data_IF_968146973618
#
_entry.id   IF_968146973618
#
_cell.length_a   1.000
_cell.length_b   1.000
_cell.length_c   1.000
_cell.angle_alpha   90.00
_cell.angle_beta   90.00
_cell.angle_gamma   90.00
#
_symmetry.space_group_name_H-M   'P 1'
#
loop_
_entity.id
_entity.type
_entity.pdbx_description
1 polymer ?
#
# COMPACT_ATOMS: atom_id res chain seq x y z
N UNK A 1 -4.73 22.48 -1.40
CA UNK A 1 -5.89 21.54 -1.58
C UNK A 1 -5.19 20.11 -1.42
N UNK A 2 -5.36 18.98 -0.69
CA UNK A 2 -5.07 17.15 -0.57
C UNK A 2 -5.18 16.53 -1.83
N UNK A 3 -4.54 16.19 -2.34
CA UNK A 3 -5.27 15.18 -3.26
C UNK A 3 -6.26 13.79 -2.86
N UNK A 4 -7.17 13.59 -3.19
CA UNK A 4 -8.10 13.06 -3.11
C UNK A 4 -7.50 11.57 -3.34
N UNK A 5 -8.25 10.66 -2.80
CA UNK A 5 -8.28 9.15 -3.18
C UNK A 5 -7.99 8.52 -4.36
N UNK A 6 -8.91 8.83 -5.16
CA UNK A 6 -9.10 8.19 -7.02
C UNK A 6 -7.69 8.51 -7.76
N UNK A 7 -6.95 9.64 -6.93
CA UNK A 7 -5.25 10.40 -7.34
C UNK A 7 -4.59 9.41 -6.91
N UNK A 8 -4.75 9.36 -5.53
CA UNK A 8 -3.66 8.68 -4.42
C UNK A 8 -3.30 6.97 -4.67
N UNK A 9 -4.52 6.17 -4.87
CA UNK A 9 -4.41 5.25 -5.09
C UNK A 9 -3.30 4.23 -6.22
N UNK A 10 -3.71 5.28 -7.45
CA UNK A 10 -2.43 4.69 -8.85
C UNK A 10 -1.36 4.93 -8.43
N UNK A 11 -1.06 5.89 -7.79
CA UNK A 11 0.51 6.65 -7.17
C UNK A 11 1.02 5.93 -6.18
N UNK A 12 0.09 4.86 -5.14
CA UNK A 12 0.62 4.35 -4.13
C UNK A 12 1.22 3.18 -5.14
N UNK A 13 0.10 2.45 -5.61
CA UNK A 13 0.31 1.11 -6.50
C UNK A 13 1.57 1.33 -7.40
N UNK A 14 1.83 2.41 -8.01
CA UNK A 14 2.85 2.56 -8.75
C UNK A 14 4.55 2.71 -7.90
N UNK A 15 4.44 3.13 -6.63
CA UNK A 15 5.46 3.39 -5.34
C UNK A 15 5.65 2.07 -4.56
N UNK A 16 4.75 0.98 -4.54
CA UNK A 16 4.85 0.15 -3.91
C UNK A 16 5.43 -1.12 -4.94
N UNK A 17 5.28 -0.96 -6.22
CA UNK A 17 5.75 -2.27 -7.43
C UNK A 17 7.02 -1.37 -7.30
N UNK A 18 7.32 -0.54 -7.40
CA UNK A 18 9.07 -0.06 -7.91
C UNK A 18 9.59 0.11 -6.38
N UNK A 19 9.24 0.01 -5.49
CA UNK A 19 9.93 -0.18 -3.69
C UNK A 19 9.94 -2.03 -3.44
N UNK A 20 8.89 -2.70 -3.92
CA UNK A 20 8.86 -4.48 -3.53
C UNK A 20 8.84 -4.94 -4.59
N UNK A 21 9.25 -6.17 -4.21
CA UNK A 21 9.39 -7.68 -5.07
C UNK A 21 8.45 -8.03 -4.83
N UNK A 22 8.05 -9.16 -5.04
CA UNK A 22 6.73 -9.80 -4.65
C UNK A 22 6.90 -9.97 -3.57
N UNK A 23 7.92 -11.11 -2.90
CA UNK A 23 8.49 -11.93 -1.48
C UNK A 23 8.80 -10.37 -0.63
N UNK A 24 9.16 -9.39 -0.58
CA UNK A 24 9.14 -8.38 -0.03
C UNK A 24 7.42 -8.08 0.46
N UNK A 25 6.67 -7.60 -0.62
CA UNK A 25 5.50 -7.15 -0.49
C UNK A 25 5.17 -8.36 0.83
N UNK A 26 4.94 -9.56 0.02
CA UNK A 26 4.26 -10.74 0.96
C UNK A 26 4.66 -10.23 2.87
N UNK A 27 6.09 -10.35 2.45
CA UNK A 27 6.49 -10.34 4.04
C UNK A 27 6.33 -9.45 4.75
N UNK A 28 6.51 -7.75 4.07
CA UNK A 28 5.79 -6.45 4.34
C UNK A 28 4.57 -6.65 5.03
N UNK A 29 3.49 -7.37 4.36
CA UNK A 29 2.15 -7.80 4.28
C UNK A 29 2.39 -8.81 5.21
N UNK A 30 2.34 -9.51 5.57
CA UNK A 30 2.41 -10.73 6.96
C UNK A 30 3.37 -9.88 8.21
N UNK A 31 4.17 -9.50 7.87
CA UNK A 31 4.94 -8.69 9.53
C UNK A 31 4.12 -7.56 9.76
N UNK A 32 3.96 -6.27 9.15
CA UNK A 32 3.10 -5.09 9.30
C UNK A 32 1.66 -5.18 9.51
N UNK A 33 1.20 -5.96 8.21
CA UNK A 33 -0.46 -5.78 8.49
C UNK A 33 -1.07 -7.34 8.92
N UNK A 34 -0.69 -8.43 9.30
CA UNK A 34 -0.76 -9.63 9.63
C UNK A 34 -1.79 -10.32 8.15
N UNK A 35 -1.60 -9.70 7.12
CA UNK A 35 -2.49 -10.02 6.26
C UNK A 35 -1.11 -10.60 5.07
N UNK A 36 -1.96 -12.05 4.46
CA UNK A 36 -0.92 -12.64 3.72
C UNK A 36 -1.33 -12.57 2.06
N UNK A 37 -0.45 -12.03 1.53
CA UNK A 37 -0.39 -11.65 -0.18
C UNK A 37 -1.51 -12.99 -1.22
N UNK A 38 -1.12 -14.09 -0.62
CA UNK A 38 -2.40 -15.39 -1.52
C UNK A 38 -3.40 -15.53 -0.57
N UNK A 39 -4.03 -14.45 0.21
CA UNK A 39 -5.51 -14.55 -0.09
C UNK A 39 -5.55 -13.13 -0.19
N UNK A 40 -5.45 -12.13 -0.71
CA UNK A 40 -5.68 -10.98 -1.41
C UNK A 40 -5.47 -11.00 -2.58
N UNK A 41 -4.18 -11.55 -3.18
CA UNK A 41 -3.92 -11.49 -4.79
C UNK A 41 -3.77 -13.14 -5.15
N UNK A 42 -4.42 -13.33 -6.30
CA UNK A 42 -4.09 -14.65 -7.15
C UNK A 42 -2.58 -15.09 -7.29
N UNK A 43 -2.43 -16.24 -6.85
CA UNK A 43 -1.01 -16.55 -7.51
C UNK A 43 -0.41 -15.92 -8.77
N UNK A 44 -1.23 -16.21 -9.70
CA UNK A 44 -0.88 -15.78 -11.00
C UNK A 44 -0.85 -15.13 -11.89
N UNK A 45 -1.39 -13.72 -10.77
CA UNK A 45 -1.11 -12.32 -11.58
C UNK A 45 -0.06 -11.91 -11.45
N UNK A 46 0.62 -11.10 -12.32
CA UNK A 46 1.69 -10.33 -12.17
C UNK A 46 1.79 -9.19 -10.85
N UNK A 47 2.97 -8.88 -10.15
CA UNK A 47 3.38 -8.10 -9.10
C UNK A 47 2.10 -6.60 -9.58
N UNK A 48 2.02 -5.90 -10.48
CA UNK A 48 1.25 -4.64 -10.49
C UNK A 48 0.16 -5.10 -10.38
N UNK A 49 -0.47 -5.99 -10.67
CA UNK A 49 -2.13 -6.51 -10.15
C UNK A 49 -2.90 -6.72 -8.97
N UNK A 50 -0.99 -7.83 -8.56
CA UNK A 50 -1.07 -8.10 -6.80
C UNK A 50 -0.98 -6.85 -6.03
N UNK A 51 -0.36 -6.13 -6.42
CA UNK A 51 -0.27 -4.83 -5.49
C UNK A 51 -1.77 -3.75 -5.52
N UNK A 52 -2.41 -3.60 -6.71
CA UNK A 52 -3.64 -2.90 -7.10
C UNK A 52 -4.42 -3.72 -6.52
N UNK A 53 -4.74 -5.34 -6.25
CA UNK A 53 -5.55 -6.05 -5.50
C UNK A 53 -5.29 -5.56 -3.95
N UNK A 54 -3.92 -5.90 -3.66
CA UNK A 54 -3.68 -5.57 -2.09
C UNK A 54 -4.50 -4.13 -1.46
N UNK A 55 -3.72 -2.90 -2.39
CA UNK A 55 -4.40 -1.62 -2.01
C UNK A 55 -5.94 -1.57 -2.27
N UNK A 56 -6.48 -1.84 -2.95
CA UNK A 56 -7.65 -2.07 -3.13
C UNK A 56 -8.69 -3.00 -2.10
N UNK A 57 -7.99 -4.38 -1.63
CA UNK A 57 -8.63 -4.60 -0.68
C UNK A 57 -8.25 -3.96 1.22
N UNK A 58 -7.02 -3.17 1.62
CA UNK A 58 -6.66 -2.29 2.42
C UNK A 58 -7.31 -1.28 2.59
N UNK A 59 -8.27 -0.45 1.50
CA UNK A 59 -8.62 0.45 1.44
C UNK A 59 -10.71 0.00 1.85
N UNK A 60 -10.99 -1.46 0.91
CA UNK A 60 -12.14 -1.72 1.57
C UNK A 60 -12.54 -2.17 3.04
N UNK A 61 -11.37 -2.41 3.81
CA UNK A 61 -11.30 -3.43 4.95
C UNK A 61 -10.53 -1.91 5.86
N UNK A 62 -10.10 -1.03 5.41
CA UNK A 62 -10.28 -0.23 6.80
C UNK A 62 -8.25 -0.52 7.15
N UNK A 63 -7.56 -1.12 6.46
CA UNK A 63 -6.49 -0.96 7.10
C UNK A 63 -5.18 -0.59 5.72
N UNK A 64 -5.74 0.73 5.62
CA UNK A 64 -4.97 1.40 4.21
C UNK A 64 -3.84 2.00 5.29
N UNK A 65 -4.21 2.32 6.51
CA UNK A 65 -3.35 3.17 7.32
C UNK A 65 -1.79 2.13 7.77
N UNK A 66 -1.94 0.82 7.92
CA UNK A 66 -1.21 -0.54 8.02
C UNK A 66 -0.06 -0.31 7.07
N UNK A 67 -1.34 -0.61 5.71
CA UNK A 67 -0.49 -0.58 4.50
C UNK A 67 0.62 0.06 4.39
N UNK A 68 -0.12 1.46 4.12
CA UNK A 68 0.72 3.24 4.05
C UNK A 68 2.50 2.66 5.01
N UNK A 69 1.78 2.79 6.29
CA UNK A 69 3.25 2.66 7.35
C UNK A 69 3.76 1.40 7.74
N UNK A 70 3.01 0.30 7.46
CA UNK A 70 4.41 -0.61 7.17
C UNK A 70 4.80 -0.65 5.85
N UNK A 71 4.86 -0.39 4.47
CA UNK A 71 5.60 0.09 3.70
C UNK A 71 6.77 0.94 4.04
N UNK A 72 6.25 1.78 4.82
CA UNK A 72 7.23 3.30 4.95
C UNK A 72 8.59 2.39 6.22
N UNK A 73 8.00 1.26 6.77
CA UNK A 73 9.13 0.68 7.56
C UNK A 73 9.29 -0.14 6.90
N UNK A 74 9.33 -0.91 6.15
CA UNK A 74 9.91 -1.79 5.01
C UNK A 74 10.80 -1.23 4.28
N UNK A 75 10.76 -0.07 3.98
CA UNK A 75 11.60 0.26 2.47
C UNK A 75 11.83 2.16 2.95
N UNK A 76 12.22 2.41 4.43
CA UNK A 76 12.69 3.82 4.12
C UNK A 76 13.27 4.75 3.88
N UNK A 77 14.12 4.09 2.74
CA UNK A 77 14.99 4.67 1.79
C UNK A 77 14.30 5.20 0.96
N UNK A 78 13.31 4.98 0.57
CA UNK A 78 13.08 4.80 -0.84
C UNK A 78 11.71 6.03 -0.35
N UNK A 79 12.11 7.53 -1.17
CA UNK A 79 11.78 8.39 -1.05
C UNK A 79 10.33 9.06 -2.06
N UNK A 80 10.04 8.12 -3.14
CA UNK A 80 8.81 8.27 -3.79
C UNK A 80 7.86 7.65 -2.85
N UNK A 81 8.30 6.50 -2.34
CA UNK A 81 6.83 6.03 -1.17
C UNK A 81 6.40 6.88 0.11
N UNK A 82 7.93 7.12 0.51
CA UNK A 82 7.22 8.15 1.59
C UNK A 82 6.10 9.06 1.60
N UNK A 83 6.30 9.78 0.01
CA UNK A 83 6.02 10.96 0.06
C UNK A 83 4.13 10.51 -0.42
N UNK A 84 4.01 9.41 -0.92
CA UNK A 84 3.07 9.02 -1.08
C UNK A 84 2.17 8.19 -0.35
N UNK A 85 3.04 7.52 0.60
CA UNK A 85 2.26 7.14 2.36
C UNK A 85 1.79 8.02 2.95
N UNK A 86 2.56 9.20 2.68
CA UNK A 86 2.44 10.78 4.13
C UNK A 86 1.29 11.16 3.68
N UNK A 87 1.21 11.49 2.21
CA UNK A 87 -0.13 12.00 1.50
C UNK A 87 -1.68 11.10 1.93
N UNK A 88 -1.40 9.57 1.57
CA UNK A 88 -2.47 8.78 2.07
C UNK A 88 -2.88 8.98 3.58
N UNK A 89 -1.90 8.72 4.57
CA UNK A 89 -2.32 8.66 5.94
C UNK A 89 -2.56 10.44 6.20
N UNK A 90 -2.63 11.20 5.68
CA UNK A 90 -3.00 12.48 5.82
C UNK A 90 -4.48 12.30 5.13
N UNK A 91 -4.71 12.06 3.96
CA UNK A 91 -6.25 11.76 3.47
C UNK A 91 -6.75 11.18 4.53
N UNK A 92 -6.47 9.91 5.16
CA UNK A 92 -7.29 8.75 5.95
C UNK A 92 -7.47 9.94 7.14
N UNK A 93 -6.47 10.33 7.70
CA UNK A 93 -7.13 11.55 9.18
C UNK A 93 -7.81 12.74 8.97
N UNK A 94 -7.79 13.33 7.58
CA UNK A 94 -9.11 14.46 6.93
C UNK A 94 -10.28 13.94 6.94
N UNK A 95 -10.85 12.81 6.31
CA UNK A 95 -11.95 11.69 6.40
C UNK A 95 -12.31 11.32 7.43
N UNK A 96 -11.71 11.28 8.67
CA UNK A 96 -12.03 10.54 9.71
C UNK A 96 -12.20 11.66 10.74
N UNK A 97 -12.56 12.44 10.52
CA UNK A 97 -12.85 14.15 11.78
C UNK A 97 -14.03 14.47 11.44
#
# INVERSE_FOLDING_TARGET
>A
MAATWPVLKPRLVAALVNAFSEQQLAEMLEFQCHQKLSHLAADKIPLPQKVYEVVGAAESQGWLECLAGGACKANPDHAGLQVVTAEVLTGIAAEGA
#
